data_IF_743381355586
#
_entry.id   IF_743381355586
#
_cell.length_a   1.000
_cell.length_b   1.000
_cell.length_c   1.000
_cell.angle_alpha   90.00
_cell.angle_beta   90.00
_cell.angle_gamma   90.00
#
_symmetry.space_group_name_H-M   'P 1'
#
loop_
_entity.id
_entity.type
_entity.pdbx_description
1 polymer ?
#
# COMPACT_ATOMS: atom_id res chain seq x y z
N UNK A 1 24.50 -6.01 47.44
CA UNK A 1 23.65 -7.02 46.99
C UNK A 1 22.55 -6.02 45.88
N UNK A 2 22.67 -6.42 44.55
CA UNK A 2 21.88 -5.75 43.76
C UNK A 2 21.30 -7.20 42.91
N UNK A 3 19.83 -6.51 43.58
CA UNK A 3 18.51 -8.21 43.05
C UNK A 3 18.44 -7.65 41.31
N UNK A 4 18.83 -8.09 40.82
CA UNK A 4 18.35 -8.56 39.01
C UNK A 4 16.91 -9.01 39.38
N UNK A 5 16.29 -8.21 38.91
CA UNK A 5 14.87 -8.40 38.59
C UNK A 5 14.98 -9.55 37.19
N UNK A 6 14.67 -10.32 36.78
CA UNK A 6 14.05 -10.90 35.95
C UNK A 6 13.10 -11.01 35.11
N UNK A 7 12.78 -9.80 34.08
CA UNK A 7 11.61 -9.73 33.34
C UNK A 7 11.46 -11.45 32.52
N UNK A 8 10.42 -11.92 32.96
CA UNK A 8 9.74 -13.03 31.78
C UNK A 8 9.54 -12.50 30.54
N UNK A 9 10.28 -12.37 29.65
CA UNK A 9 10.06 -12.00 27.99
C UNK A 9 8.80 -13.53 27.53
N UNK A 10 7.69 -13.09 28.02
CA UNK A 10 6.91 -14.24 27.41
C UNK A 10 6.80 -13.78 26.03
N UNK A 11 7.30 -13.87 24.86
CA UNK A 11 7.21 -14.28 23.08
C UNK A 11 6.07 -14.49 23.25
N UNK A 12 5.12 -14.16 22.54
CA UNK A 12 4.21 -14.91 21.85
C UNK A 12 4.43 -15.80 20.99
N UNK A 13 4.55 -17.13 21.20
CA UNK A 13 4.91 -17.96 20.33
C UNK A 13 3.73 -18.59 19.75
N UNK A 14 3.18 -17.64 18.56
CA UNK A 14 2.29 -18.49 18.01
C UNK A 14 2.00 -19.68 17.86
N UNK A 15 0.66 -20.12 18.92
CA UNK A 15 -0.04 -21.13 19.20
C UNK A 15 0.40 -21.90 17.77
N UNK A 16 1.07 -22.59 17.29
CA UNK A 16 0.80 -23.41 16.11
C UNK A 16 0.19 -24.42 16.31
N UNK A 17 -1.15 -24.98 15.95
CA UNK A 17 -1.41 -26.23 16.99
C UNK A 17 -3.13 -25.55 17.13
N UNK A 18 -3.47 -24.52 17.42
CA UNK A 18 -4.75 -24.28 18.03
C UNK A 18 -6.04 -24.18 17.22
N UNK A 19 -6.69 -24.63 17.26
CA UNK A 19 -7.86 -24.33 16.52
C UNK A 19 -8.58 -23.63 16.81
N UNK A 20 -9.08 -22.32 16.35
CA UNK A 20 -10.42 -21.38 16.56
C UNK A 20 -11.14 -21.31 15.67
N UNK A 21 -12.59 -21.40 15.99
CA UNK A 21 -13.87 -21.01 15.80
C UNK A 21 -14.18 -19.52 15.79
N UNK A 22 -14.39 -19.21 14.97
CA UNK A 22 -15.11 -17.67 14.69
C UNK A 22 -16.65 -17.73 14.31
N UNK A 23 -17.51 -16.93 14.85
CA UNK A 23 -18.70 -17.67 14.45
C UNK A 23 -19.87 -15.64 14.65
N UNK A 24 -20.80 -15.69 13.76
CA UNK A 24 -21.99 -14.72 13.82
C UNK A 24 -21.72 -13.40 13.39
N UNK A 25 -20.73 -12.86 12.64
CA UNK A 25 -20.29 -12.13 11.97
C UNK A 25 -21.00 -12.33 10.84
N UNK A 26 -21.32 -11.10 10.35
CA UNK A 26 -21.15 -11.03 8.45
C UNK A 26 -19.58 -11.28 7.88
N UNK A 27 -19.73 -11.79 7.22
CA UNK A 27 -18.32 -12.06 6.30
C UNK A 27 -18.55 -11.81 4.64
N UNK A 28 -17.79 -10.60 4.62
CA UNK A 28 -17.45 -10.00 3.16
C UNK A 28 -16.20 -10.95 2.86
N UNK A 29 -16.03 -11.74 1.60
CA UNK A 29 -15.58 -12.51 1.43
C UNK A 29 -14.35 -11.85 0.41
N UNK A 30 -14.30 -10.53 -0.49
CA UNK A 30 -13.37 -9.77 -0.90
C UNK A 30 -13.47 -10.28 -2.51
N UNK A 31 -14.45 -10.72 -3.13
CA UNK A 31 -14.52 -11.13 -4.07
C UNK A 31 -16.09 -10.54 -5.12
N UNK A 32 -16.44 -10.02 -4.18
CA UNK A 32 -17.47 -8.93 -4.67
C UNK A 32 -18.84 -10.11 -4.78
N UNK A 33 -19.19 -10.93 -4.49
CA UNK A 33 -20.35 -11.96 -3.91
C UNK A 33 -20.67 -11.17 -2.97
N UNK A 34 -21.76 -11.68 -2.38
CA UNK A 34 -22.62 -11.20 -1.55
C UNK A 34 -22.10 -11.78 -0.16
N UNK A 35 -22.11 -11.07 0.99
CA UNK A 35 -21.45 -11.35 2.13
C UNK A 35 -22.45 -12.88 2.69
N UNK A 36 -21.55 -13.28 3.69
CA UNK A 36 -22.44 -14.65 4.70
C UNK A 36 -22.65 -13.74 5.60
N UNK A 37 -24.17 -13.85 5.69
CA UNK A 37 -24.69 -13.22 7.23
C UNK A 37 -24.55 -14.38 7.85
N UNK A 38 -24.46 -13.96 8.90
CA UNK A 38 -24.41 -14.72 10.30
C UNK A 38 -23.34 -16.10 10.23
N UNK A 39 -22.21 -15.67 9.84
CA UNK A 39 -21.12 -16.51 8.95
C UNK A 39 -20.44 -17.02 10.11
N UNK A 40 -19.14 -18.16 10.12
CA UNK A 40 -18.54 -18.88 10.48
C UNK A 40 -17.67 -19.40 10.05
N UNK A 41 -16.34 -19.22 10.29
CA UNK A 41 -15.04 -19.72 9.97
C UNK A 41 -14.38 -20.42 10.88
N UNK A 42 -13.57 -21.40 10.26
CA UNK A 42 -12.67 -21.91 11.23
C UNK A 42 -11.30 -21.60 10.57
N UNK A 43 -10.05 -21.52 11.78
CA UNK A 43 -8.53 -21.09 11.24
C UNK A 43 -8.26 -22.37 12.11
N UNK A 44 -7.17 -22.47 11.44
CA UNK A 44 -6.51 -23.80 11.95
C UNK A 44 -4.77 -23.72 11.28
N UNK A 45 -3.91 -23.60 12.06
CA UNK A 45 -2.05 -23.90 11.73
C UNK A 45 -1.99 -21.77 10.75
N UNK A 46 -2.83 -21.11 11.02
CA UNK A 46 -2.63 -19.55 10.46
C UNK A 46 -3.80 -19.86 9.38
N UNK A 47 -4.80 -20.76 9.06
CA UNK A 47 -5.14 -20.74 7.32
C UNK A 47 -6.68 -20.81 8.13
N UNK A 48 -7.39 -21.00 6.95
CA UNK A 48 -8.85 -20.64 7.28
C UNK A 48 -9.06 -22.04 6.27
N UNK A 49 -9.76 -22.96 7.54
CA UNK A 49 -9.65 -24.90 7.50
C UNK A 49 -11.24 -24.58 6.61
N UNK A 50 -12.28 -24.24 7.39
CA UNK A 50 -13.72 -24.17 6.89
C UNK A 50 -14.09 -22.74 6.59
N UNK A 51 -15.04 -22.35 6.07
CA UNK A 51 -15.87 -20.98 6.41
C UNK A 51 -17.58 -21.61 5.59
N UNK A 52 -18.74 -20.69 6.29
CA UNK A 52 -20.00 -20.54 5.55
C UNK A 52 -20.66 -19.93 6.53
N UNK A 53 -22.25 -20.20 6.46
CA UNK A 53 -22.88 -19.76 7.67
C UNK A 53 -22.92 -20.57 8.86
N UNK A 54 -23.69 -19.78 10.06
CA UNK A 54 -22.97 -20.26 11.07
C UNK A 54 -23.84 -21.43 11.56
N UNK A 55 -23.68 -22.52 11.75
CA UNK A 55 -24.36 -24.23 11.88
C UNK A 55 -24.13 -25.05 10.88
N UNK A 56 -23.63 -24.40 9.63
CA UNK A 56 -23.14 -25.46 8.50
C UNK A 56 -22.15 -26.14 8.37
N UNK A 57 -21.16 -25.09 9.56
CA UNK A 57 -19.71 -26.06 9.93
C UNK A 57 -19.56 -26.74 11.26
N UNK A 58 -18.86 -27.75 11.06
CA UNK A 58 -18.53 -28.70 12.03
C UNK A 58 -17.62 -28.13 12.63
N UNK A 59 -17.84 -27.85 14.42
CA UNK A 59 -16.59 -27.52 14.99
C UNK A 59 -15.59 -28.88 15.67
N UNK A 60 -14.44 -28.38 14.99
CA UNK A 60 -13.62 -29.46 15.63
C UNK A 60 -13.44 -29.50 17.19
N UNK A 61 -13.35 -30.53 18.27
CA UNK A 61 -13.41 -30.62 19.34
C UNK A 61 -11.82 -30.41 19.94
N UNK A 62 -12.45 -29.97 20.81
CA UNK A 62 -11.25 -28.80 21.82
C UNK A 62 -10.73 -27.74 21.12
N UNK A 63 -11.64 -27.15 19.78
CA UNK A 63 -11.61 -25.53 18.96
C UNK A 63 -11.73 -24.31 20.33
N UNK A 64 -10.64 -23.40 20.42
CA UNK A 64 -11.15 -21.90 20.99
C UNK A 64 -12.48 -21.53 20.35
N UNK A 65 -13.17 -20.88 21.11
CA UNK A 65 -14.67 -20.17 19.70
C UNK A 65 -14.31 -18.87 20.38
N UNK A 66 -14.84 -17.92 19.27
CA UNK A 66 -14.80 -16.33 19.52
C UNK A 66 -16.07 -15.80 19.04
N UNK A 67 -16.75 -15.48 19.84
CA UNK A 67 -18.32 -14.34 19.34
C UNK A 67 -18.26 -13.25 18.54
N UNK A 68 -18.45 -13.20 17.15
CA UNK A 68 -18.10 -12.29 16.30
C UNK A 68 -19.76 -11.85 16.10
N UNK A 69 -20.59 -12.26 16.88
CA UNK A 69 -21.89 -11.66 16.79
C UNK A 69 -22.34 -10.21 16.63
N UNK A 70 -22.68 -9.44 15.78
CA UNK A 70 -23.21 -7.81 15.37
C UNK A 70 -21.69 -7.01 14.96
N UNK A 71 -20.48 -7.74 14.41
CA UNK A 71 -19.32 -7.59 13.57
C UNK A 71 -19.49 -7.86 12.23
N UNK A 72 -18.42 -7.35 11.44
CA UNK A 72 -18.21 -7.77 10.11
C UNK A 72 -16.76 -8.30 10.21
N UNK A 73 -16.61 -9.21 9.15
CA UNK A 73 -15.10 -9.41 9.02
C UNK A 73 -14.92 -9.34 7.70
N UNK A 74 -14.11 -8.76 7.20
CA UNK A 74 -13.40 -8.73 6.03
C UNK A 74 -11.79 -8.98 5.46
N UNK A 75 -11.12 -9.43 5.13
CA UNK A 75 -10.00 -10.05 4.29
C UNK A 75 -8.68 -8.36 4.77
N UNK A 76 -7.85 -8.82 4.79
CA UNK A 76 -6.90 -7.83 5.11
C UNK A 76 -6.77 -7.14 3.70
N UNK A 77 -6.49 -5.92 4.09
CA UNK A 77 -6.34 -4.67 2.91
C UNK A 77 -4.88 -5.26 2.23
N UNK A 78 -4.46 -5.16 1.09
CA UNK A 78 -3.26 -5.36 0.14
C UNK A 78 -2.91 -3.98 -0.58
N UNK A 79 -1.93 -3.56 -0.28
CA UNK A 79 -1.42 -2.06 -1.10
C UNK A 79 -0.55 -2.60 -1.90
N UNK A 80 -0.58 -2.09 -3.15
CA UNK A 80 0.50 -2.32 -4.00
C UNK A 80 1.16 -1.25 -4.31
N UNK A 81 1.61 -0.33 -3.50
CA UNK A 81 2.22 0.96 -3.75
C UNK A 81 2.48 1.99 -2.71
N UNK A 82 3.67 1.99 -2.01
CA UNK A 82 4.33 2.55 -1.12
C UNK A 82 5.65 2.57 -1.05
N UNK A 83 6.19 3.87 -0.35
CA UNK A 83 7.85 3.64 -0.03
C UNK A 83 8.53 4.04 0.98
N UNK A 84 8.77 2.30 1.29
CA UNK A 84 9.16 2.10 2.34
C UNK A 84 10.58 2.65 3.06
N UNK A 85 10.88 2.65 4.16
CA UNK A 85 12.32 2.82 4.68
C UNK A 85 12.81 4.20 5.41
N UNK A 86 12.25 5.39 4.19
CA UNK A 86 13.03 6.51 3.87
C UNK A 86 12.07 7.62 4.89
N UNK A 87 11.26 7.45 4.93
CA UNK A 87 10.23 9.15 5.84
C UNK A 87 10.53 8.22 7.03
N UNK A 88 10.73 9.58 7.84
CA UNK A 88 10.44 9.75 9.62
C UNK A 88 9.46 10.11 9.71
N UNK A 89 9.18 10.67 11.10
CA UNK A 89 8.05 11.25 11.45
C UNK A 89 8.02 12.82 11.34
N UNK A 90 9.29 13.81 10.70
CA UNK A 90 9.37 14.44 10.26
C UNK A 90 10.52 15.00 9.20
N UNK A 91 11.21 13.39 9.00
CA UNK A 91 12.17 13.55 7.74
C UNK A 91 12.03 13.19 6.94
N UNK A 92 12.88 13.06 5.80
CA UNK A 92 12.56 12.07 4.64
C UNK A 92 14.60 11.79 4.68
N UNK A 93 15.05 11.01 4.76
CA UNK A 93 16.53 10.70 4.39
C UNK A 93 17.13 9.42 4.12
N UNK A 94 17.94 8.82 3.58
CA UNK A 94 18.93 7.42 3.33
C UNK A 94 19.40 7.04 4.86
N UNK A 95 19.30 7.88 5.54
CA UNK A 95 20.01 7.26 6.70
C UNK A 95 18.97 7.01 7.40
N UNK A 96 17.40 7.01 7.41
CA UNK A 96 16.14 6.75 7.79
C UNK A 96 16.05 5.04 7.24
N UNK A 97 16.80 4.52 6.23
CA UNK A 97 16.61 3.82 5.96
C UNK A 97 16.78 2.25 6.42
N UNK A 98 16.64 2.09 7.53
CA UNK A 98 17.06 0.69 8.31
C UNK A 98 16.16 -0.29 8.49
N UNK A 99 16.49 -1.48 8.63
CA UNK A 99 15.36 -2.63 8.82
C UNK A 99 14.42 -2.42 10.03
N UNK A 100 14.87 -1.47 11.14
CA UNK A 100 13.68 -1.37 11.81
C UNK A 100 12.75 -0.15 11.10
N UNK A 101 12.96 1.14 10.79
CA UNK A 101 12.49 1.89 10.15
C UNK A 101 11.35 1.25 8.81
N UNK A 102 11.66 0.40 8.06
CA UNK A 102 10.76 -0.59 7.18
C UNK A 102 10.12 -1.69 7.92
N UNK A 103 10.15 -1.83 8.80
CA UNK A 103 9.40 -2.33 9.96
C UNK A 103 8.63 -1.92 10.54
N UNK A 104 8.72 -0.67 11.29
CA UNK A 104 8.15 0.44 11.61
C UNK A 104 6.91 1.01 10.71
N UNK A 105 6.92 1.17 9.39
CA UNK A 105 6.00 1.35 8.08
C UNK A 105 5.13 0.31 7.99
N UNK A 106 5.91 -1.08 8.20
CA UNK A 106 5.07 -2.29 7.91
C UNK A 106 4.47 -2.82 9.05
N UNK A 107 4.33 -2.21 10.11
CA UNK A 107 3.79 -2.60 11.82
C UNK A 107 2.48 -1.15 11.82
N UNK A 108 2.74 -0.33 11.31
CA UNK A 108 1.53 0.92 11.15
C UNK A 108 0.86 0.18 10.18
N UNK A 109 1.41 -0.36 8.81
CA UNK A 109 0.07 -0.90 8.05
C UNK A 109 -0.42 -1.87 8.57
N UNK A 110 0.15 -2.77 9.39
CA UNK A 110 -0.69 -3.93 10.11
C UNK A 110 -1.62 -3.52 11.31
N UNK A 111 -1.42 -2.06 11.97
CA UNK A 111 -2.24 -1.83 13.15
C UNK A 111 -3.60 -1.01 12.32
N UNK A 112 -3.61 -1.35 11.22
CA UNK A 112 -4.55 -0.28 10.43
C UNK A 112 -5.14 -1.11 9.37
N UNK A 113 -4.88 -2.35 9.43
CA UNK A 113 -5.55 -3.87 8.66
C UNK A 113 -4.84 -4.09 7.49
N UNK A 114 -3.70 -3.48 7.37
CA UNK A 114 -2.82 -4.04 6.13
C UNK A 114 -2.44 -5.01 5.76
N UNK A 115 -2.46 -6.41 5.10
CA UNK A 115 -1.75 -7.35 5.48
C UNK A 115 -0.79 -7.66 4.58
N UNK A 116 -0.48 -6.64 3.54
CA UNK A 116 0.35 -6.73 2.32
C UNK A 116 1.04 -5.35 1.88
N UNK A 117 2.17 -5.33 1.58
CA UNK A 117 2.65 -4.17 1.18
C UNK A 117 3.74 -4.45 -0.13
N UNK A 118 3.72 -3.55 -1.27
CA UNK A 118 4.52 -3.42 -1.76
C UNK A 118 4.97 -2.37 -2.55
N UNK A 119 6.42 -2.36 -1.72
CA UNK A 119 7.44 -0.68 -1.58
C UNK A 119 8.05 -0.90 -3.07
N UNK A 120 7.57 0.33 -3.66
CA UNK A 120 7.65 0.88 -5.12
C UNK A 120 8.93 1.70 -5.44
N UNK A 121 10.20 0.52 -5.77
CA UNK A 121 10.89 0.87 -7.11
C UNK A 121 12.78 1.50 -5.90
N UNK A 122 12.05 1.98 -5.10
CA UNK A 122 13.52 2.58 -4.18
C UNK A 122 14.28 1.86 -3.10
N UNK A 123 13.77 0.44 -3.34
CA UNK A 123 14.68 -0.41 -1.91
C UNK A 123 16.21 -1.41 -2.94
N UNK A 124 16.98 -0.96 -2.17
CA UNK A 124 18.43 -1.59 -2.51
C UNK A 124 17.97 -3.48 -2.71
N UNK A 125 17.75 -3.70 -3.45
CA UNK A 125 17.86 -5.41 -3.85
C UNK A 125 18.10 -6.43 -3.24
N UNK A 126 19.56 -6.26 -2.72
CA UNK A 126 19.88 -7.39 -1.55
C UNK A 126 19.36 -6.85 -0.39
N UNK A 127 19.30 -5.84 0.35
CA UNK A 127 18.70 -5.50 1.68
C UNK A 127 17.14 -6.29 1.37
N UNK A 128 16.37 -5.90 0.69
CA UNK A 128 14.95 -6.10 0.30
C UNK A 128 14.74 -7.69 0.35
N UNK A 129 15.37 -8.32 -0.70
CA UNK A 129 15.45 -9.96 -0.63
C UNK A 129 16.29 -10.29 0.71
N UNK A 130 16.87 -10.14 1.58
CA UNK A 130 17.11 -10.34 2.91
C UNK A 130 15.89 -10.35 3.83
N UNK A 131 15.82 -9.18 3.91
CA UNK A 131 14.67 -8.75 4.09
C UNK A 131 13.19 -9.61 4.72
N UNK A 132 13.05 -9.61 3.58
CA UNK A 132 11.95 -11.01 3.05
C UNK A 132 12.19 -12.25 3.36
N UNK A 133 13.47 -12.77 3.57
CA UNK A 133 13.58 -13.88 3.56
C UNK A 133 13.78 -13.92 5.12
N UNK A 134 14.17 -13.01 6.34
CA UNK A 134 14.05 -12.43 7.86
C UNK A 134 12.60 -12.50 8.13
N UNK A 135 11.38 -12.26 7.09
CA UNK A 135 9.97 -12.23 7.38
C UNK A 135 9.70 -13.34 7.02
N UNK A 136 10.07 -13.84 6.28
CA UNK A 136 9.61 -15.16 5.72
C UNK A 136 9.63 -16.45 6.94
N UNK A 137 10.59 -16.52 7.31
CA UNK A 137 11.67 -17.38 8.50
C UNK A 137 10.77 -17.00 9.98
N UNK A 138 10.18 -16.32 10.12
CA UNK A 138 9.67 -15.56 10.94
C UNK A 138 10.57 -15.13 12.08
N UNK A 139 11.78 -14.64 11.72
CA UNK A 139 12.27 -13.62 12.45
C UNK A 139 12.18 -12.10 13.15
N UNK A 140 10.92 -11.63 12.19
CA UNK A 140 10.55 -10.31 12.78
C UNK A 140 9.37 -10.38 13.20
N UNK A 141 8.54 -9.10 13.99
CA UNK A 141 7.83 -9.42 14.68
C UNK A 141 6.43 -9.40 13.56
N UNK A 142 5.36 -9.62 14.13
CA UNK A 142 3.95 -9.66 12.92
C UNK A 142 3.88 -7.92 13.06
N UNK A 143 4.18 -7.80 11.73
CA UNK A 143 3.29 -7.22 10.49
C UNK A 143 3.03 -7.23 9.26
N UNK A 144 3.00 -6.49 8.02
CA UNK A 144 2.35 -6.49 6.99
C UNK A 144 3.54 -6.99 5.69
N UNK A 145 3.12 -8.20 5.06
CA UNK A 145 3.87 -8.44 4.62
C UNK A 145 4.80 -7.78 3.36
N UNK A 146 6.32 -7.70 3.44
CA UNK A 146 6.50 -7.05 2.84
C UNK A 146 7.33 -7.29 1.21
N UNK A 147 6.79 -6.84 0.39
CA UNK A 147 7.24 -7.31 -1.19
C UNK A 147 7.91 -6.11 -1.72
N UNK A 148 8.34 -5.63 -2.75
CA UNK A 148 9.12 -4.94 -3.52
C UNK A 148 9.29 -4.77 -4.82
N UNK A 149 9.05 -4.09 -5.66
CA UNK A 149 9.99 -3.74 -7.38
C UNK A 149 11.45 -3.49 -7.57
N UNK A 150 11.83 -3.54 -8.15
CA UNK A 150 12.75 -3.04 -8.69
C UNK A 150 12.82 -1.79 -9.37
N UNK A 151 13.62 -0.69 -9.01
CA UNK A 151 13.54 0.89 -9.63
C UNK A 151 14.26 1.07 -10.89
N UNK A 152 13.63 1.60 -11.90
CA UNK A 152 14.63 2.16 -12.97
C UNK A 152 14.21 3.70 -13.35
N UNK A 153 15.29 4.60 -13.55
CA UNK A 153 15.16 5.56 -13.85
C UNK A 153 16.34 6.34 -14.69
N UNK A 154 16.15 7.29 -15.56
CA UNK A 154 17.32 7.53 -16.71
C UNK A 154 18.04 8.40 -15.65
N UNK A 155 19.28 8.35 -15.84
CA UNK A 155 20.14 8.97 -15.47
C UNK A 155 19.88 10.57 -14.61
N UNK A 156 20.24 10.67 -12.92
CA UNK A 156 19.85 12.34 -12.87
C UNK A 156 18.21 12.45 -12.99
N UNK A 157 17.79 11.43 -13.25
CA UNK A 157 16.13 11.93 -14.43
C UNK A 157 14.98 11.22 -12.77
N UNK A 158 13.51 11.80 -13.49
CA UNK A 158 12.33 10.79 -13.04
C UNK A 158 11.84 11.94 -12.14
N UNK A 159 10.38 12.36 -11.92
CA UNK A 159 10.04 13.42 -11.35
C UNK A 159 10.40 13.28 -9.53
N UNK A 160 10.53 11.58 -8.87
CA UNK A 160 10.84 11.51 -8.19
C UNK A 160 12.23 11.51 -7.75
N UNK A 161 12.57 12.64 -8.03
CA UNK A 161 14.32 12.90 -8.24
C UNK A 161 14.71 12.95 -6.68
N UNK A 162 14.13 13.84 -5.86
CA UNK A 162 14.82 14.02 -4.30
C UNK A 162 14.92 12.79 -4.01
N UNK A 163 14.02 11.47 -4.32
CA UNK A 163 13.84 10.44 -3.83
C UNK A 163 14.84 9.47 -4.27
N UNK A 164 14.89 9.65 -5.24
CA UNK A 164 15.70 8.51 -6.10
C UNK A 164 17.12 9.27 -6.30
N UNK A 165 17.98 10.74 -6.46
CA UNK A 165 18.90 11.25 -5.78
C UNK A 165 19.32 10.87 -4.21
N UNK A 166 18.60 11.05 -3.50
CA UNK A 166 18.23 10.98 -2.17
C UNK A 166 18.76 8.93 -1.71
N UNK A 167 18.33 8.54 -2.87
CA UNK A 167 19.02 6.82 -2.51
C UNK A 167 19.82 6.61 -3.13
N UNK A 168 20.28 7.40 -4.03
CA UNK A 168 21.79 6.79 -4.59
C UNK A 168 22.75 6.47 -4.02
N UNK A 169 23.01 7.09 -2.73
CA UNK A 169 23.97 6.11 -1.87
C UNK A 169 24.05 4.83 -2.05
N UNK A 170 22.29 4.42 -1.36
CA UNK A 170 22.14 2.85 -1.43
C UNK A 170 21.94 2.05 -2.48
N UNK A 171 22.42 2.98 -4.00
CA UNK A 171 22.23 2.05 -5.13
C UNK A 171 20.59 1.64 -5.32
N UNK A 172 19.75 1.81 -4.76
CA UNK A 172 18.05 1.77 -4.78
C UNK A 172 17.46 1.50 -6.12
N UNK A 173 18.13 2.58 -7.37
CA UNK A 173 17.38 2.71 -8.31
C UNK A 173 18.34 2.31 -9.42
N UNK A 174 17.95 1.44 -10.28
CA UNK A 174 18.54 1.22 -11.67
C UNK A 174 18.80 2.24 -12.60
N UNK A 175 19.84 3.29 -12.88
CA UNK A 175 20.03 4.39 -13.73
C UNK A 175 20.45 3.09 -15.06
N UNK A 176 19.61 3.71 -16.37
CA UNK A 176 19.74 3.09 -17.33
C UNK A 176 19.69 4.11 -18.82
N UNK A 177 20.22 4.22 -19.94
CA UNK A 177 19.82 5.32 -20.88
C UNK A 177 19.31 4.60 -22.39
N UNK A 178 20.17 3.22 -21.98
CA UNK A 178 19.62 2.79 -23.28
C UNK A 178 18.97 1.21 -23.31
N UNK A 179 18.15 0.86 -24.43
CA UNK A 179 17.52 -0.74 -24.38
C UNK A 179 18.51 -1.67 -23.90
N UNK A 180 19.48 -1.77 -24.37
CA UNK A 180 20.77 -2.67 -23.47
C UNK A 180 20.76 -2.73 -22.42
N UNK A 181 21.44 -1.78 -21.76
CA UNK A 181 21.35 -1.57 -20.39
C UNK A 181 19.65 -2.25 -19.84
N UNK A 182 19.10 -1.40 -19.86
CA UNK A 182 17.69 -1.93 -19.42
C UNK A 182 17.76 -3.73 -19.94
N UNK A 183 17.79 -3.61 -21.06
CA UNK A 183 17.38 -5.39 -21.14
C UNK A 183 18.21 -6.56 -19.95
N UNK A 184 19.79 -5.64 -20.02
CA UNK A 184 20.58 -6.55 -19.02
C UNK A 184 20.42 -6.39 -17.92
N UNK A 185 19.83 -5.16 -17.25
CA UNK A 185 19.61 -5.14 -15.71
C UNK A 185 18.45 -6.27 -15.87
N UNK A 186 17.34 -6.19 -16.26
CA UNK A 186 16.02 -6.83 -16.08
C UNK A 186 16.44 -8.31 -15.92
N UNK A 187 17.35 -9.16 -17.20
CA UNK A 187 17.54 -10.16 -16.69
C UNK A 187 18.45 -10.60 -15.57
N UNK A 188 19.27 -9.55 -14.93
CA UNK A 188 19.98 -9.92 -14.10
C UNK A 188 18.48 -10.11 -12.80
N UNK A 189 18.14 -9.06 -12.42
CA UNK A 189 17.16 -8.77 -11.33
C UNK A 189 16.52 -10.61 -11.52
N UNK A 190 15.74 -10.66 -12.92
CA UNK A 190 14.77 -11.83 -13.19
C UNK A 190 15.77 -13.29 -12.42
N UNK A 191 17.61 -13.57 -12.82
CA UNK A 191 17.81 -14.58 -12.17
C UNK A 191 17.74 -14.46 -10.51
N UNK A 192 17.58 -13.41 -10.07
CA UNK A 192 17.67 -13.17 -8.91
C UNK A 192 16.43 -13.57 -8.26
N UNK A 193 15.50 -13.62 -9.12
CA UNK A 193 14.10 -14.10 -8.42
C UNK A 193 12.88 -12.92 -8.42
N UNK A 194 13.33 -11.67 -8.73
CA UNK A 194 12.80 -10.34 -8.63
C UNK A 194 11.42 -10.50 -9.88
N UNK A 195 10.40 -10.46 -9.07
CA UNK A 195 8.94 -10.59 -10.04
C UNK A 195 8.43 -9.19 -10.50
N UNK A 196 8.82 -7.96 -9.86
CA UNK A 196 8.25 -6.88 -10.37
C UNK A 196 9.43 -5.53 -10.69
N UNK A 197 9.15 -4.70 -11.98
CA UNK A 197 10.01 -3.73 -11.61
C UNK A 197 9.33 -2.32 -11.84
N UNK A 198 9.06 -1.27 -11.14
CA UNK A 198 9.10 0.13 -11.92
C UNK A 198 10.01 0.83 -12.45
N UNK A 199 9.51 1.58 -13.09
CA UNK A 199 9.89 2.99 -14.16
C UNK A 199 9.46 4.12 -13.69
N UNK A 200 10.21 5.66 -14.04
CA UNK A 200 9.78 6.49 -13.62
C UNK A 200 9.35 7.04 -15.07
N UNK A 201 8.10 7.17 -15.77
CA UNK A 201 8.29 8.07 -17.54
C UNK A 201 7.21 9.57 -16.86
N UNK A 202 8.00 10.81 -16.32
CA UNK A 202 7.96 12.26 -16.48
C UNK A 202 8.76 13.14 -16.08
N UNK A 203 9.08 14.37 -16.15
CA UNK A 203 9.89 15.29 -16.60
C UNK A 203 9.12 16.35 -15.49
N UNK A 204 8.74 16.18 -14.96
CA UNK A 204 7.82 17.31 -13.77
C UNK A 204 8.93 18.71 -13.56
N UNK A 205 8.55 19.85 -14.00
CA UNK A 205 9.31 20.73 -13.14
C UNK A 205 8.32 21.12 -12.17
N UNK A 206 9.29 20.43 -10.50
CA UNK A 206 8.38 21.19 -9.39
C UNK A 206 9.05 22.16 -8.69
N UNK A 207 9.90 23.03 -9.31
CA UNK A 207 10.67 24.19 -8.90
C UNK A 207 12.14 23.82 -8.90
N UNK A 208 12.54 22.46 -9.03
CA UNK A 208 13.80 22.14 -9.12
C UNK A 208 14.63 21.63 -10.18
N UNK A 209 14.08 22.31 -11.65
CA UNK A 209 14.68 21.95 -12.55
C UNK A 209 14.22 20.72 -13.27
N UNK A 210 14.20 21.02 -14.56
CA UNK A 210 13.21 19.73 -15.59
C UNK A 210 14.32 18.64 -15.46
N UNK A 211 13.46 17.06 -15.12
CA UNK A 211 14.42 15.88 -15.22
C UNK A 211 14.47 15.46 -16.34
N UNK A 212 15.24 14.78 -16.87
CA UNK A 212 15.30 13.65 -17.71
C UNK A 212 14.36 12.50 -18.16
N UNK A 213 13.46 12.76 -19.33
CA UNK A 213 12.24 11.45 -18.95
C UNK A 213 13.09 10.66 -19.67
N UNK A 214 12.22 9.05 -19.14
CA UNK A 214 13.00 7.79 -19.67
C UNK A 214 12.32 8.01 -21.33
N UNK A 215 13.02 7.54 -22.05
CA UNK A 215 12.62 7.66 -23.50
C UNK A 215 11.94 6.18 -23.86
N UNK A 216 10.71 6.31 -24.64
CA UNK A 216 10.26 5.43 -24.95
C UNK A 216 10.70 3.56 -25.70
N UNK A 217 11.79 3.43 -26.34
CA UNK A 217 12.53 2.81 -26.11
C UNK A 217 13.42 1.97 -25.34
N UNK A 218 13.34 2.95 -24.04
CA UNK A 218 14.02 2.39 -23.26
C UNK A 218 13.22 1.69 -22.29
N UNK A 219 11.53 2.57 -22.38
CA UNK A 219 10.91 1.51 -21.29
C UNK A 219 9.98 0.79 -21.77
N UNK A 220 10.42 0.42 -23.21
CA UNK A 220 9.72 -0.50 -24.20
C UNK A 220 10.30 -1.62 -24.04
N UNK A 221 11.72 -1.91 -23.70
CA UNK A 221 12.85 -3.10 -23.85
C UNK A 221 12.70 -3.21 -22.68
N UNK A 222 12.14 -2.45 -21.17
CA UNK A 222 12.31 -3.46 -19.62
C UNK A 222 10.95 -3.74 -19.79
N UNK A 223 10.04 -3.52 -20.42
CA UNK A 223 8.27 -4.02 -20.61
C UNK A 223 8.50 -5.28 -21.12
N UNK A 224 9.12 -5.42 -22.25
CA UNK A 224 9.76 -6.46 -23.16
C UNK A 224 10.41 -7.41 -22.87
N UNK A 225 11.55 -6.68 -21.60
CA UNK A 225 12.06 -8.45 -20.94
C UNK A 225 11.95 -8.98 -19.75
N UNK A 226 10.66 -7.54 -19.25
CA UNK A 226 10.11 -8.11 -18.15
C UNK A 226 9.44 -9.33 -18.23
N UNK A 227 8.43 -9.31 -19.08
CA UNK A 227 7.51 -10.09 -19.73
C UNK A 227 8.16 -11.60 -20.28
N UNK A 228 9.32 -11.41 -20.64
CA UNK A 228 9.68 -12.83 -20.94
C UNK A 228 10.37 -13.19 -19.96
N UNK A 229 10.60 -12.87 -18.87
CA UNK A 229 11.21 -13.26 -17.79
C UNK A 229 9.46 -13.72 -16.75
N UNK A 230 8.64 -13.61 -16.97
CA UNK A 230 7.18 -13.26 -16.36
C UNK A 230 6.78 -12.23 -15.22
N UNK A 231 7.86 -11.11 -15.07
CA UNK A 231 7.53 -10.45 -14.27
C UNK A 231 6.76 -9.27 -14.43
N UNK A 232 6.03 -8.73 -13.61
CA UNK A 232 5.34 -7.43 -14.11
C UNK A 232 5.98 -6.08 -14.08
N UNK A 233 5.50 -5.31 -14.87
CA UNK A 233 5.61 -3.44 -14.82
C UNK A 233 5.14 -2.18 -14.80
N UNK A 234 5.33 -2.12 -13.76
CA UNK A 234 4.70 -1.03 -13.28
C UNK A 234 5.09 0.69 -13.63
N UNK A 235 4.51 1.73 -14.37
CA UNK A 235 5.00 3.04 -14.55
C UNK A 235 4.20 3.95 -14.07
N UNK A 236 5.09 4.77 -13.37
CA UNK A 236 4.75 6.09 -13.25
C UNK A 236 4.68 6.81 -14.05
N UNK A 237 3.69 7.73 -14.77
CA UNK A 237 2.68 8.10 -15.86
C UNK A 237 1.89 9.36 -14.85
N UNK A 238 1.98 10.80 -15.39
CA UNK A 238 1.17 11.43 -14.88
C UNK A 238 0.39 12.33 -15.84
N UNK A 239 0.91 12.73 -17.01
CA UNK A 239 -0.01 13.24 -18.28
C UNK A 239 0.15 12.71 -19.49
N UNK A 240 -1.22 12.83 -20.32
CA UNK A 240 -2.06 12.26 -20.80
C UNK A 240 -0.93 11.23 -22.30
N UNK A 241 -0.24 12.04 -22.50
CA UNK A 241 0.81 11.56 -23.84
C UNK A 241 1.94 10.11 -23.48
N UNK A 242 2.03 10.28 -21.76
CA UNK A 242 2.89 9.53 -21.49
C UNK A 242 2.09 7.90 -21.37
N UNK A 243 0.54 8.37 -19.88
CA UNK A 243 0.24 7.23 -20.62
C UNK A 243 -0.10 6.57 -21.32
N UNK A 244 -0.53 7.61 -22.43
CA UNK A 244 -0.57 6.30 -23.84
C UNK A 244 0.35 5.41 -24.29
N UNK A 245 1.65 6.35 -24.05
CA UNK A 245 3.51 5.56 -24.63
C UNK A 245 3.23 4.53 -23.38
N UNK A 246 2.88 4.41 -22.55
CA UNK A 246 3.53 3.54 -21.55
C UNK A 246 2.36 2.14 -21.89
N UNK A 247 1.28 2.72 -21.71
CA UNK A 247 0.17 1.98 -22.03
C UNK A 247 0.14 0.72 -23.57
N UNK A 248 0.33 1.62 -24.10
CA UNK A 248 0.83 1.21 -25.83
C UNK A 248 2.10 0.65 -25.39
N UNK A 249 2.75 0.27 -24.57
CA UNK A 249 4.05 -0.17 -24.78
C UNK A 249 3.45 -1.31 -23.97
N UNK A 250 2.84 -1.95 -23.49
CA UNK A 250 2.24 -3.13 -22.68
C UNK A 250 2.39 -3.03 -21.24
N UNK A 251 2.42 -2.12 -20.76
CA UNK A 251 2.66 -1.77 -19.32
C UNK A 251 1.72 -2.85 -18.95
N UNK A 252 2.06 -3.64 -17.07
CA UNK A 252 0.42 -4.11 -16.60
C UNK A 252 -0.20 -3.28 -15.71
N UNK A 253 1.17 -2.37 -14.90
CA UNK A 253 0.41 -1.82 -13.73
C UNK A 253 0.51 -0.25 -14.34
N UNK A 254 -0.26 0.75 -14.37
CA UNK A 254 -0.48 2.06 -14.56
C UNK A 254 -0.74 2.75 -13.04
N UNK A 255 0.57 3.19 -12.93
CA UNK A 255 0.34 4.27 -11.30
C UNK A 255 -0.03 5.54 -11.77
N UNK A 256 -0.76 6.70 -11.04
CA UNK A 256 -1.08 7.17 -10.55
C UNK A 256 -2.16 7.88 -11.91
N UNK A 257 -2.97 9.11 -11.81
CA UNK A 257 -4.01 9.66 -12.62
C UNK A 257 -3.53 10.98 -13.02
N UNK A 258 -4.06 11.28 -14.08
CA UNK A 258 -4.10 12.49 -14.48
C UNK A 258 -5.16 13.32 -13.61
N UNK A 259 -4.20 14.32 -13.49
CA UNK A 259 -4.59 15.84 -12.31
C UNK A 259 -4.66 16.75 -13.13
N UNK A 260 -3.80 17.12 -13.88
CA UNK A 260 -3.68 18.33 -14.41
C UNK A 260 -4.25 18.38 -15.94
N UNK A 261 -5.14 17.42 -16.27
CA UNK A 261 -5.17 17.04 -17.84
C UNK A 261 -6.74 16.18 -17.51
N UNK A 262 -7.95 16.37 -19.07
CA UNK A 262 -8.32 15.42 -19.13
C UNK A 262 -8.33 14.56 -20.05
N UNK A 263 -8.54 12.79 -19.56
CA UNK A 263 -8.32 12.02 -20.94
C UNK A 263 -9.19 12.44 -22.16
N UNK A 264 -8.59 11.70 -22.91
CA UNK A 264 -9.55 11.87 -24.08
C UNK A 264 -9.93 10.49 -25.10
N UNK A 265 -10.55 10.50 -26.26
CA UNK A 265 -11.06 9.41 -26.74
C UNK A 265 -10.33 8.33 -27.23
N UNK A 266 -8.85 8.73 -27.45
CA UNK A 266 -7.62 8.34 -27.89
C UNK A 266 -7.56 7.60 -27.22
N UNK A 267 -6.78 7.98 -25.80
CA UNK A 267 -6.44 7.17 -24.69
C UNK A 267 -7.76 6.12 -23.99
N UNK A 268 -8.78 6.66 -23.95
CA UNK A 268 -10.19 5.66 -23.66
C UNK A 268 -9.93 4.74 -24.34
N UNK A 269 -9.85 4.57 -25.76
CA UNK A 269 -9.62 3.29 -26.92
C UNK A 269 -8.56 2.46 -26.31
N UNK A 270 -7.17 2.73 -26.25
CA UNK A 270 -5.99 2.30 -25.80
C UNK A 270 -6.54 1.64 -24.05
N UNK A 271 -6.90 2.35 -23.30
CA UNK A 271 -7.53 1.42 -21.87
C UNK A 271 -8.62 0.21 -22.46
N UNK A 272 -9.02 0.38 -23.58
CA UNK A 272 -10.18 -0.54 -23.37
C UNK A 272 -9.56 -1.76 -24.16
N UNK A 273 -8.46 -1.46 -24.95
CA UNK A 273 -7.40 -2.32 -25.43
C UNK A 273 -6.46 -3.15 -24.99
N UNK A 274 -5.96 -2.48 -23.73
CA UNK A 274 -5.02 -3.27 -23.31
C UNK A 274 -5.07 -3.54 -21.78
N UNK A 275 -6.28 -3.06 -20.71
CA UNK A 275 -7.35 -3.25 -20.20
C UNK A 275 -5.85 -3.32 -18.60
N UNK A 276 -5.13 -2.55 -18.56
CA UNK A 276 -4.06 -2.24 -17.58
C UNK A 276 -4.67 -2.17 -15.76
N UNK A 277 -3.70 -3.08 -15.22
CA UNK A 277 -3.80 -2.19 -13.62
C UNK A 277 -4.06 -0.90 -14.10
N UNK A 278 -4.67 -0.54 -12.71
CA UNK A 278 -4.42 0.77 -12.50
C UNK A 278 -4.66 1.35 -10.87
N UNK A 279 -3.54 1.81 -10.50
CA UNK A 279 -3.59 2.30 -9.08
C UNK A 279 -3.41 3.95 -9.29
N UNK A 280 -4.21 4.52 -8.86
CA UNK A 280 -4.86 5.82 -9.35
C UNK A 280 -3.93 6.87 -8.47
N UNK A 281 -3.64 6.57 -7.45
CA UNK A 281 -2.95 7.39 -6.04
C UNK A 281 -3.53 8.82 -5.88
N UNK A 282 -4.76 8.61 -5.73
CA UNK A 282 -5.36 9.97 -5.90
C UNK A 282 -5.48 10.73 -4.01
N UNK A 283 -5.66 10.18 -3.12
CA UNK A 283 -5.43 10.50 -1.63
C UNK A 283 -4.40 11.76 -1.85
N UNK A 284 -3.37 11.13 -2.14
CA UNK A 284 -1.98 12.13 -1.70
C UNK A 284 -2.11 13.96 -2.05
N UNK A 285 -2.65 13.95 -3.01
CA UNK A 285 -3.09 15.34 -2.76
C UNK A 285 -4.02 16.18 -2.16
N UNK A 286 -4.68 14.88 -1.48
CA UNK A 286 -6.03 15.64 -0.65
C UNK A 286 -5.88 16.06 1.14
N UNK A 287 -6.12 17.15 0.99
CA UNK A 287 -5.87 17.65 2.20
C UNK A 287 -7.45 17.54 3.36
N UNK A 288 -8.43 17.41 2.64
CA UNK A 288 -9.52 17.79 2.80
C UNK A 288 -9.86 16.91 4.30
N UNK A 289 -9.78 16.31 4.67
CA UNK A 289 -9.61 14.88 5.72
C UNK A 289 -9.02 15.13 6.69
N UNK A 290 -7.48 15.61 6.45
CA UNK A 290 -6.81 16.06 7.11
C UNK A 290 -7.20 17.14 8.33
N UNK A 291 -7.34 17.92 7.33
CA UNK A 291 -7.48 19.62 7.61
C UNK A 291 -9.06 19.94 8.29
N UNK A 292 -9.98 19.53 7.97
CA UNK A 292 -11.36 19.47 8.13
C UNK A 292 -11.94 19.22 9.58
N UNK A 293 -10.80 19.08 10.41
CA UNK A 293 -11.47 18.51 11.92
C UNK A 293 -10.44 17.49 12.75
N UNK A 294 -10.81 16.82 13.94
CA UNK A 294 -10.19 15.94 14.45
C UNK A 294 -10.13 14.85 13.51
N UNK A 295 -9.17 14.13 13.34
CA UNK A 295 -8.97 12.59 12.56
C UNK A 295 -8.40 11.61 13.20
N UNK A 296 -9.26 11.02 14.20
CA UNK A 296 -8.80 10.42 15.31
C UNK A 296 -8.40 9.31 14.60
N UNK A 297 -8.48 8.62 13.33
CA UNK A 297 -7.84 7.59 13.01
C UNK A 297 -6.34 7.85 12.85
N UNK A 298 -5.83 8.76 12.13
CA UNK A 298 -4.80 8.58 11.95
C UNK A 298 -4.28 9.55 13.20
N UNK A 299 -4.27 9.58 14.08
CA UNK A 299 -4.09 10.33 15.36
C UNK A 299 -3.79 8.86 16.26
N UNK A 300 -4.21 7.36 16.22
CA UNK A 300 -4.27 6.41 16.79
C UNK A 300 -2.35 5.86 16.51
N UNK A 301 -1.76 6.14 15.38
CA UNK A 301 -0.55 5.32 15.30
C UNK A 301 0.20 6.86 14.71
N UNK A 302 -0.07 7.67 15.19
CA UNK A 302 1.42 8.99 15.06
C UNK A 302 1.04 9.81 16.61
N UNK A 303 2.52 10.30 16.97
CA UNK A 303 2.55 11.01 18.56
C UNK A 303 1.79 12.45 17.97
N UNK A 304 1.13 13.02 18.96
CA UNK A 304 0.35 14.04 18.77
C UNK A 304 0.91 15.19 18.18
N UNK A 305 2.37 16.09 18.89
CA UNK A 305 3.24 17.13 18.62
C UNK A 305 3.53 16.94 16.71
N UNK A 306 3.48 15.18 16.26
CA UNK A 306 3.77 15.32 14.73
C UNK A 306 2.50 15.73 13.72
N UNK A 307 1.45 15.21 14.59
CA UNK A 307 -0.20 16.16 14.06
C UNK A 307 -0.06 17.37 13.91
N UNK A 308 0.35 17.68 15.04
CA UNK A 308 0.18 19.07 15.10
C UNK A 308 1.01 19.61 14.39
N UNK A 309 1.99 19.55 13.94
CA UNK A 309 3.35 19.78 12.89
C UNK A 309 2.84 19.70 11.51
N UNK A 310 1.95 18.35 11.17
CA UNK A 310 1.56 18.27 10.41
C UNK A 310 0.43 19.04 9.53
N UNK A 311 -0.50 19.24 10.74
CA UNK A 311 -1.01 20.64 10.39
C UNK A 311 -0.36 21.73 10.25
N UNK A 312 0.46 22.27 10.85
CA UNK A 312 0.38 23.60 10.86
C UNK A 312 1.74 23.89 9.15
N UNK A 313 1.72 22.80 8.18
CA UNK A 313 2.70 22.50 7.62
C UNK A 313 3.90 22.27 7.84
N UNK A 314 4.49 22.06 9.17
CA UNK A 314 5.76 22.01 9.29
C UNK A 314 6.46 20.19 9.01
N UNK A 315 6.57 20.00 7.69
CA UNK A 315 6.71 18.64 6.97
C UNK A 315 8.24 18.91 6.50
N UNK A 316 8.86 17.84 5.90
CA UNK A 316 10.04 17.42 5.28
C UNK A 316 9.95 17.82 3.87
N UNK A 317 8.44 17.76 3.24
CA UNK A 317 8.25 18.44 1.88
C UNK A 317 7.46 19.27 2.20
N UNK A 318 7.63 20.57 2.05
CA UNK A 318 6.66 21.96 2.48
C UNK A 318 5.50 21.96 1.67
N UNK A 319 4.58 21.80 2.58
CA UNK A 319 2.91 22.17 1.74
C UNK A 319 1.99 22.97 3.15
N UNK A 320 1.18 23.53 2.02
CA UNK A 320 0.27 24.97 3.05
C UNK A 320 -0.28 23.84 3.91
N UNK A 321 -0.28 25.06 4.97
CA UNK A 321 -0.76 24.36 6.56
C UNK A 321 -2.19 24.28 6.32
N UNK A 322 -2.91 23.67 6.82
CA UNK A 322 -4.26 23.30 6.81
C UNK A 322 -5.02 24.69 6.77
N UNK A 323 -4.54 25.60 7.76
CA UNK A 323 -5.63 27.18 7.64
C UNK A 323 -5.44 27.79 6.47
N UNK A 324 -4.73 27.43 5.12
CA UNK A 324 -4.53 27.96 3.77
C UNK A 324 -5.58 27.31 3.07
N UNK A 325 -6.17 28.58 1.95
CA UNK A 325 -7.79 28.51 1.51
C UNK A 325 -6.77 27.11 -0.17
N UNK A 326 -7.40 26.58 -0.19
CA UNK A 326 -7.45 25.25 -1.34
C UNK A 326 -6.65 26.33 -2.92
N UNK A 327 -5.44 25.94 -3.44
CA UNK A 327 -5.54 25.92 -4.77
C UNK A 327 -5.75 26.19 -5.97
N UNK A 328 -5.92 27.04 -6.79
CA UNK A 328 -6.59 26.96 -8.05
C UNK A 328 -6.01 25.70 -8.68
N UNK A 329 -4.80 25.02 -8.38
CA UNK A 329 -4.67 23.64 -9.18
C UNK A 329 -5.18 22.77 -8.23
N UNK A 330 -5.71 22.82 -6.89
CA UNK A 330 -6.54 21.68 -6.21
C UNK A 330 -7.87 21.98 -6.87
N UNK A 331 -8.19 22.87 -7.28
CA UNK A 331 -9.98 22.77 -7.85
C UNK A 331 -9.76 21.91 -8.74
N UNK A 332 -8.80 22.66 -9.95
CA UNK A 332 -8.75 21.61 -11.37
C UNK A 332 -8.28 20.42 -10.82
N UNK A 333 -7.53 20.10 -10.23
CA UNK A 333 -6.92 18.57 -9.68
C UNK A 333 -8.94 17.53 -9.85
N UNK A 334 -9.56 18.51 -8.80
CA UNK A 334 -10.54 17.75 -8.10
C UNK A 334 -11.62 17.33 -9.35
N UNK A 335 -11.53 18.85 -10.28
CA UNK A 335 -12.30 18.35 -11.71
C UNK A 335 -11.81 17.29 -12.36
N UNK A 336 -10.60 16.93 -12.63
CA UNK A 336 -10.42 16.49 -13.65
C UNK A 336 -10.43 14.83 -12.59
N UNK A 337 -10.51 14.97 -11.52
CA UNK A 337 -10.50 13.71 -11.11
C UNK A 337 -11.67 13.02 -11.13
N UNK A 338 -12.67 13.77 -11.18
CA UNK A 338 -14.58 13.69 -11.23
C UNK A 338 -14.52 13.29 -12.23
N UNK A 339 -14.02 13.56 -13.23
CA UNK A 339 -13.86 14.02 -14.70
C UNK A 339 -13.70 12.28 -15.65
N UNK A 340 -12.15 12.58 -14.84
CA UNK A 340 -11.58 10.69 -15.33
C UNK A 340 -11.60 9.42 -14.93
N UNK A 341 -11.74 9.65 -13.81
CA UNK A 341 -12.25 8.43 -12.55
C UNK A 341 -13.34 7.73 -13.36
N UNK A 342 -14.36 8.15 -13.56
CA UNK A 342 -15.54 6.99 -14.31
C UNK A 342 -14.84 6.29 -15.77
N UNK A 343 -14.75 7.53 -16.70
CA UNK A 343 -14.20 7.10 -17.69
C UNK A 343 -12.92 5.89 -17.74
N UNK A 344 -12.05 6.23 -17.29
CA UNK A 344 -10.89 4.86 -16.82
C UNK A 344 -11.87 3.53 -16.76
N UNK A 345 -12.84 3.85 -15.49
CA UNK A 345 -13.64 1.99 -14.92
C UNK A 345 -14.21 1.95 -16.37
N UNK A 346 -14.93 2.97 -16.54
CA UNK A 346 -15.95 1.91 -18.15
C UNK A 346 -14.91 1.72 -19.23
N UNK A 347 -13.52 2.45 -19.33
CA UNK A 347 -12.79 1.70 -20.71
C UNK A 347 -12.51 0.64 -20.21
N UNK A 348 -12.36 0.28 -18.58
CA UNK A 348 -11.69 -1.42 -18.60
C UNK A 348 -10.39 -1.36 -17.86
N UNK A 349 -9.95 -0.19 -17.17
CA UNK A 349 -8.96 0.01 -16.28
C UNK A 349 -9.27 -0.94 -15.06
N UNK A 350 -8.62 -2.07 -14.46
CA UNK A 350 -8.83 -2.60 -13.13
C UNK A 350 -8.29 -2.00 -11.91
N UNK A 351 -8.77 -1.27 -11.45
CA UNK A 351 -8.75 -0.72 -10.42
C UNK A 351 -7.84 -0.95 -9.24
N UNK A 352 -7.13 -1.06 -8.85
CA UNK A 352 -6.25 -1.76 -7.32
C UNK A 352 -5.55 -1.06 -6.65
N UNK A 353 -5.37 -1.17 -5.24
CA UNK A 353 -5.14 -0.16 -4.22
C UNK A 353 -3.91 0.04 -4.35
N UNK A 354 -3.36 1.27 -4.15
CA UNK A 354 -1.81 1.59 -4.16
C UNK A 354 -2.37 3.01 -3.71
N UNK A 355 -0.96 3.84 -2.72
CA UNK A 355 -1.29 5.11 -1.74
C UNK A 355 0.08 6.11 -2.15
N UNK A 356 0.54 5.50 -2.31
CA UNK A 356 2.02 6.54 -2.42
C UNK A 356 2.41 6.57 -0.91
N UNK A 357 2.26 5.96 -0.06
CA UNK A 357 2.44 5.91 1.14
C UNK A 357 3.81 6.03 1.52
N UNK A 358 4.70 7.06 2.24
CA UNK A 358 5.68 7.81 2.24
C UNK A 358 6.53 8.29 1.57
N UNK A 359 6.00 9.11 0.63
CA UNK A 359 6.32 10.46 -0.17
C UNK A 359 5.66 11.69 0.58
N UNK A 360 4.56 11.43 1.90
CA UNK A 360 4.10 12.74 2.24
C UNK A 360 3.63 12.61 3.96
N UNK A 361 4.35 13.31 4.60
CA UNK A 361 3.63 12.81 6.18
C UNK A 361 2.09 13.01 6.62
N UNK A 362 1.68 13.98 5.52
CA UNK A 362 -0.02 13.80 5.25
C UNK A 362 -0.65 12.68 5.25
N UNK A 363 -0.14 11.41 4.11
CA UNK A 363 -0.76 10.51 3.45
C UNK A 363 0.08 9.44 4.32
N UNK A 364 0.32 8.99 5.74
CA UNK A 364 0.73 8.15 6.20
C UNK A 364 0.17 6.94 6.28
N UNK A 365 1.34 5.84 6.29
CA UNK A 365 1.06 4.41 6.13
C UNK A 365 -0.32 3.57 7.38
N UNK A 366 -1.06 2.81 6.10
CA UNK A 366 -2.50 2.57 7.07
C UNK A 366 -3.53 3.24 7.19
N UNK A 367 -3.50 4.62 7.40
CA UNK A 367 -4.17 5.88 7.01
C UNK A 367 -4.56 5.87 5.62
N UNK A 368 -3.83 6.05 5.01
CA UNK A 368 -3.60 5.79 3.69
C UNK A 368 -4.63 5.24 2.78
N UNK A 369 -4.50 4.41 2.90
CA UNK A 369 -5.28 3.16 2.15
C UNK A 369 -6.90 3.20 2.44
N UNK A 370 -6.99 3.34 3.91
CA UNK A 370 -8.41 4.13 3.95
C UNK A 370 -9.11 5.75 3.17
N UNK A 371 -8.04 6.25 3.34
CA UNK A 371 -8.35 7.32 2.27
C UNK A 371 -8.64 6.78 1.39
N UNK A 372 -7.62 6.42 0.46
CA UNK A 372 -7.69 5.94 -0.73
C UNK A 372 -8.96 5.32 -1.34
N UNK A 373 -9.80 4.64 -0.29
CA UNK A 373 -10.69 4.02 -0.25
C UNK A 373 -12.00 4.97 -0.28
N UNK A 374 -11.96 5.86 0.78
CA UNK A 374 -13.15 6.49 0.66
C UNK A 374 -12.99 7.11 -1.25
N UNK A 375 -11.91 7.66 -1.12
CA UNK A 375 -11.74 8.57 -2.51
C UNK A 375 -12.43 7.34 -3.65
N UNK A 376 -12.03 6.54 -3.84
CA UNK A 376 -13.12 5.31 -4.96
C UNK A 376 -14.32 5.71 -4.80
N UNK A 377 -15.15 5.20 -3.49
CA UNK A 377 -16.38 5.40 -3.49
C UNK A 377 -17.07 6.93 -3.98
N UNK A 378 -16.27 8.01 -3.47
CA UNK A 378 -16.57 9.26 -3.70
C UNK A 378 -16.66 9.68 -5.59
N UNK A 379 -15.93 8.73 -6.00
CA UNK A 379 -15.27 9.27 -7.33
C UNK A 379 -16.77 8.29 -8.17
N UNK A 380 -16.87 7.21 -7.63
CA UNK A 380 -18.41 6.32 -8.10
C UNK A 380 -18.20 4.85 -7.84
N UNK A 381 -16.85 4.23 -7.35
CA UNK A 381 -17.31 2.75 -7.35
C UNK A 381 -18.33 2.61 -6.11
N UNK A 382 -18.56 1.33 -5.87
CA UNK A 382 -19.55 0.93 -5.06
C UNK A 382 -18.58 0.52 -4.17
N UNK A 383 -18.77 0.75 -2.61
CA UNK A 383 -18.01 0.12 -1.59
C UNK A 383 -18.08 -1.54 -1.78
N UNK A 384 -18.12 -2.80 -2.32
CA UNK A 384 -17.99 -3.68 -2.76
C UNK A 384 -17.10 -4.14 -3.67
N UNK A 385 -16.91 -2.98 -4.83
CA UNK A 385 -16.18 -3.07 -5.89
C UNK A 385 -14.57 -2.29 -5.15
N UNK A 386 -14.54 -1.52 -4.43
CA UNK A 386 -13.70 -0.90 -3.60
C UNK A 386 -13.02 -2.04 -2.86
N UNK A 387 -13.71 -2.95 -1.96
CA UNK A 387 -12.99 -3.69 -0.99
C UNK A 387 -12.15 -4.88 -2.07
N UNK A 388 -13.27 -5.25 -3.25
CA UNK A 388 -12.13 -6.10 -4.20
C UNK A 388 -10.71 -5.23 -4.76
N UNK A 389 -10.70 -4.36 -4.87
CA UNK A 389 -10.16 -3.49 -5.30
C UNK A 389 -8.88 -3.24 -4.50
N UNK A 390 -9.22 -3.45 -2.72
CA UNK A 390 -8.08 -3.22 -1.78
C UNK A 390 -8.07 -4.81 -1.20
N UNK A 391 -8.36 -5.69 -1.82
CA UNK A 391 -8.25 -6.85 -1.06
C UNK A 391 -8.15 -8.31 -1.86
N UNK A 392 -9.04 -8.87 -3.18
CA UNK A 392 -8.30 -9.76 -3.78
C UNK A 392 -7.87 -9.35 -5.13
N UNK A 393 -7.92 -7.83 -5.72
CA UNK A 393 -7.17 -7.51 -7.10
C UNK A 393 -5.77 -7.38 -6.78
N UNK A 394 -5.21 -6.54 -5.50
CA UNK A 394 -3.72 -6.85 -5.46
C UNK A 394 -2.97 -7.83 -5.32
N UNK A 395 -3.88 -8.57 -5.37
CA UNK A 395 -3.28 -10.24 -5.05
C UNK A 395 -3.04 -10.69 -6.35
N UNK A 396 -3.97 -10.30 -7.45
CA UNK A 396 -3.37 -10.78 -9.00
C UNK A 396 -2.17 -9.98 -9.48
N UNK A 397 -1.78 -8.82 -9.38
CA UNK A 397 -0.59 -8.40 -9.34
C UNK A 397 0.61 -8.49 -8.59
N UNK A 398 0.31 -8.85 -7.03
CA UNK A 398 1.34 -9.37 -6.23
C UNK A 398 1.61 -10.77 -6.60
N UNK A 399 0.74 -11.55 -7.56
CA UNK A 399 0.94 -12.83 -8.05
C UNK A 399 1.05 -13.96 -6.75
N UNK A 400 0.76 -13.42 -5.58
CA UNK A 400 -0.12 -14.54 -4.75
C UNK A 400 -1.29 -15.00 -4.29
N UNK A 401 -1.26 -16.39 -3.92
CA UNK A 401 -3.07 -16.54 -4.09
C UNK A 401 -3.20 -17.12 -2.69
N UNK A 402 -2.95 -16.62 -1.76
CA UNK A 402 -2.87 -17.53 -0.15
C UNK A 402 -3.52 -16.12 0.51
N UNK A 403 -3.94 -15.14 0.13
CA UNK A 403 -4.43 -14.11 0.76
C UNK A 403 -5.46 -13.61 -0.13
N UNK A 404 -6.24 -12.44 0.15
CA UNK A 404 -6.58 -11.21 -0.28
C UNK A 404 -8.30 -11.89 -0.42
N UNK A 405 -8.82 -12.96 0.03
CA UNK A 405 -10.16 -13.52 0.16
C UNK A 405 -10.20 -14.39 1.11
N UNK A 406 -11.57 -14.46 2.15
CA UNK A 406 -12.02 -15.60 3.41
C UNK A 406 -12.33 -16.75 2.23
N UNK A 407 -11.09 -17.48 2.06
CA UNK A 407 -11.63 -18.88 1.57
C UNK A 407 -11.35 -20.09 2.08
N UNK A 408 -11.52 -21.09 2.05
CA UNK A 408 -10.57 -22.38 2.59
C UNK A 408 -9.32 -22.78 1.83
N UNK A 409 -8.18 -22.86 2.75
CA UNK A 409 -6.63 -23.11 2.34
C UNK A 409 -6.08 -21.34 1.93
N UNK A 410 -6.85 -20.48 2.21
CA UNK A 410 -6.32 -19.17 2.50
C UNK A 410 -5.41 -18.40 4.07
N UNK A 411 -4.38 -18.11 4.11
CA UNK A 411 -3.99 -17.70 4.82
C UNK A 411 -5.11 -16.84 5.89
N UNK A 412 -5.00 -17.02 7.13
CA UNK A 412 -6.04 -16.37 8.07
C UNK A 412 -5.84 -14.83 7.99
N UNK A 413 -5.18 -13.67 7.14
CA UNK A 413 -5.39 -12.99 7.27
C UNK A 413 -6.55 -11.83 7.03
N UNK A 414 -7.26 -11.43 8.25
CA UNK A 414 -8.92 -10.81 8.30
C UNK A 414 -8.65 -9.48 9.30
N UNK A 415 -9.78 -8.70 9.31
CA UNK A 415 -10.05 -7.71 9.84
C UNK A 415 -11.10 -8.17 10.65
N UNK A 416 -11.35 -7.24 12.14
CA UNK A 416 -13.04 -7.44 12.59
C UNK A 416 -13.26 -5.90 12.77
N UNK A 417 -14.37 -5.43 11.69
CA UNK A 417 -15.17 -3.93 11.87
C UNK A 417 -16.48 -4.14 12.96
N UNK A 418 -16.33 -3.02 14.01
CA UNK A 418 -17.25 -2.72 14.50
C UNK A 418 -18.41 -2.37 13.47
N UNK A 419 -18.57 -2.03 12.33
CA UNK A 419 -19.40 -1.79 11.60
C UNK A 419 -19.38 -2.47 10.32
N UNK A 420 -20.75 -2.02 9.41
CA UNK A 420 -20.62 -2.46 7.80
C UNK A 420 -19.98 -1.53 7.01
N UNK A 421 -18.90 -2.21 6.66
CA UNK A 421 -18.36 -1.25 5.19
C UNK A 421 -19.02 -1.35 3.64
N UNK A 422 -19.95 -1.85 3.45
CA UNK A 422 -21.04 -2.17 2.68
C UNK A 422 -21.78 -0.89 2.66
N UNK A 423 -22.06 -0.87 4.20
CA UNK A 423 -23.12 0.42 4.46
C UNK A 423 -22.40 1.95 4.24
N UNK A 424 -21.16 1.74 4.40
CA UNK A 424 -20.27 3.13 4.51
C UNK A 424 -18.60 2.58 4.12
N UNK A 425 -18.07 3.16 3.63
CA UNK A 425 -16.82 2.26 3.21
C UNK A 425 -16.02 2.83 4.28
N UNK A 426 -16.29 4.07 4.87
CA UNK A 426 -14.91 4.64 6.34
C UNK A 426 -15.52 3.61 7.72
N UNK A 427 -16.52 2.65 7.43
CA UNK A 427 -16.59 1.90 8.54
C UNK A 427 -15.10 0.77 8.47
N UNK A 428 -14.64 0.67 7.48
CA UNK A 428 -13.28 0.20 7.40
C UNK A 428 -12.08 0.45 8.25
N UNK A 429 -12.80 1.71 9.17
CA UNK A 429 -11.89 2.34 10.11
C UNK A 429 -12.34 2.34 11.42
N UNK A 430 -13.74 1.22 11.59
CA UNK A 430 -13.89 0.80 13.02
C UNK A 430 -13.46 -0.39 13.40
N UNK A 431 -12.21 -0.27 13.34
CA UNK A 431 -11.36 -1.59 13.81
C UNK A 431 -11.59 -2.21 14.98
N UNK A 432 -12.08 -3.33 15.12
CA UNK A 432 -11.84 -4.06 16.50
C UNK A 432 -10.24 -4.85 16.50
N UNK A 433 -10.24 -5.55 15.57
CA UNK A 433 -9.18 -6.62 15.85
C UNK A 433 -8.56 -7.17 14.32
N UNK A 434 -7.29 -7.21 14.38
CA UNK A 434 -6.54 -7.29 13.28
C UNK A 434 -6.03 -8.59 13.62
N UNK A 435 -6.18 -9.82 12.10
CA UNK A 435 -5.43 -11.11 12.43
C UNK A 435 -4.41 -11.11 11.03
N UNK A 436 -3.61 -11.57 11.53
CA UNK A 436 -2.24 -12.24 10.46
C UNK A 436 -2.08 -13.75 10.85
N UNK A 437 -2.03 -13.86 9.75
CA UNK A 437 -1.89 -15.53 9.89
C UNK A 437 -2.60 -16.62 11.12
N UNK A 438 -3.50 -15.43 11.46
CA UNK A 438 -4.63 -16.36 12.40
C UNK A 438 -4.48 -15.72 13.78
N UNK A 439 -3.02 -15.63 14.33
CA UNK A 439 -2.61 -14.54 15.16
C UNK A 439 -2.86 -12.99 15.42
N UNK A 440 -4.01 -12.97 16.83
CA UNK A 440 -4.12 -11.42 16.41
C UNK A 440 -3.13 -10.28 16.88
N UNK A 441 -3.17 -9.42 16.04
CA UNK A 441 -2.14 -8.10 16.74
C UNK A 441 -2.34 -7.71 17.73
N UNK A 442 -1.62 -7.36 18.27
CA UNK A 442 -1.48 -6.72 19.90
C UNK A 442 -1.15 -4.65 19.73
N UNK A 443 -2.59 -4.67 18.62
CA UNK A 443 -2.64 -3.17 18.51
C UNK A 443 -2.60 -2.31 19.67
N UNK A 444 -2.81 -2.62 21.21
CA UNK A 444 -2.65 -1.62 21.95
C UNK A 444 -1.33 -1.33 22.03
N UNK A 445 -0.11 -2.60 22.14
CA UNK A 445 0.94 -2.37 22.77
C UNK A 445 1.93 -1.56 21.34
N UNK A 446 1.09 -1.51 19.96
CA UNK A 446 1.70 -1.18 18.51
C UNK A 446 1.55 0.71 19.03
N UNK A 447 -0.16 1.05 19.38
CA UNK A 447 -0.24 2.25 19.46
C UNK A 447 0.30 2.76 20.76
N UNK A 448 1.30 2.28 21.55
CA UNK A 448 1.52 2.78 22.74
C UNK A 448 2.91 2.93 22.25
N UNK A 449 3.66 1.91 21.23
CA UNK A 449 5.13 2.34 20.21
C UNK A 449 4.41 3.78 20.00
N UNK A 450 3.78 3.77 18.92
CA UNK A 450 3.46 4.83 18.14
C UNK A 450 3.34 6.16 18.13
N UNK A 451 2.59 6.15 19.43
CA UNK A 451 2.18 7.49 20.17
C UNK A 451 3.66 7.94 21.21
N UNK A 452 4.60 7.41 21.14
CA UNK A 452 5.79 7.56 22.06
C UNK A 452 6.48 8.65 21.08
N UNK A 453 6.97 9.73 22.01
CA UNK A 453 7.47 10.81 21.22
C UNK A 453 9.19 10.68 20.87
N UNK A 454 8.98 10.62 19.95
CA UNK A 454 10.20 10.52 18.86
C UNK A 454 11.35 11.85 18.94
N UNK A 455 12.46 11.96 19.48
CA UNK A 455 13.03 13.28 19.44
C UNK A 455 13.55 13.30 17.96
N UNK A 456 13.15 15.43 18.38
CA UNK A 456 13.17 15.93 17.23
C UNK A 456 14.29 15.36 15.90
N UNK A 457 14.34 15.32 14.78
CA UNK A 457 15.45 14.71 14.21
C UNK A 457 16.00 15.75 13.66
N UNK A 458 17.40 15.80 14.07
CA UNK A 458 18.62 17.08 14.10
C UNK A 458 18.93 17.56 12.81
N UNK A 459 18.62 17.08 11.69
CA UNK A 459 18.30 17.22 10.45
C UNK A 459 17.41 18.54 9.73
N UNK A 460 17.76 19.63 9.85
CA UNK A 460 17.06 20.85 9.16
C UNK A 460 17.28 20.41 7.50
N UNK A 461 16.65 20.54 6.94
CA UNK A 461 17.03 20.37 5.25
C UNK A 461 18.08 21.69 5.26
N UNK A 462 18.91 21.39 4.48
CA UNK A 462 19.97 22.55 4.29
C UNK A 462 19.48 23.68 3.19
N UNK A 463 19.13 24.72 3.75
CA UNK A 463 19.00 25.72 2.87
C UNK A 463 19.63 25.75 1.17
#
# INVERSE_FOLDING_TARGET
MKKYVLGLLLGSMAALGQTTVYEGARLIIGDAVPPIENGAFVVHNGRIVAIGPKGSIRSPAGAAHVDLTGKTVMPAINNIHAHLGYEGYLSWDVENHTPENVLDHLEREAFYGVGTTLSMGEQPVDFALEFQRNQLAGKLPPAARFFFAAGFAPPGGGPDALLIQGTAPLHAVNEVSTPDEATAIVRKLARRGIRQVKFWVDNRDNNRGAHKKMPPEVYTAIINEAHKHGMLAHAHATNLADQKGVVNAGVDVLVHTLMAEKVDEEFLAILKAHRPYWTPVMGLGDRSELCDGPVPFIEQAMPDSVVADIRAGKTWLPSPPCAAPPTPQFALREENLRYNFPKYIAAGARIVLGTDAGVSQKYSYGFAEHHELGMYVRLGLTPAETIVAATSRPTEVLRINDTGVLAKGRRADFIVLNANPLDDIRNTREIQDVYLAGARLDRASLQAKFKQAHPPSTHRPSE
#
